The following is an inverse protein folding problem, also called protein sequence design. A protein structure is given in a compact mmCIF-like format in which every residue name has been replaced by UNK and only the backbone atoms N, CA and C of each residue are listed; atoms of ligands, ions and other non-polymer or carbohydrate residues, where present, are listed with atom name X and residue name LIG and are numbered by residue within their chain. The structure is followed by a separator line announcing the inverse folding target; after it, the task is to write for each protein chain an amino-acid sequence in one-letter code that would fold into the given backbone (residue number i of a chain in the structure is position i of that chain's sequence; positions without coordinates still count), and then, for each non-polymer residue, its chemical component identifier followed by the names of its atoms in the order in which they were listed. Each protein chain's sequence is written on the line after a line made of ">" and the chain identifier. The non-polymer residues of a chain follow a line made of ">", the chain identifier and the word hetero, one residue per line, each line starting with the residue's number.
data_IF_913237558988
#
_entry.id   IF_913237558988
#
_cell.length_a   1.000
_cell.length_b   1.000
_cell.length_c   1.000
_cell.angle_alpha   90.00
_cell.angle_beta   90.00
_cell.angle_gamma   90.00
#
_symmetry.space_group_name_H-M   'P 1'
#
loop_
_entity.id
_entity.type
_entity.pdbx_description
1 polymer ?
#
# COMPACT_ATOMS: atom_id res chain seq x y z
N UNK A 1 -7.41 26.32 -6.30
CA UNK A 1 -7.58 25.43 -5.33
C UNK A 1 -8.24 24.35 -5.20
N UNK A 2 -6.98 23.38 -4.80
CA UNK A 2 -7.49 22.05 -4.51
C UNK A 2 -8.06 21.86 -3.26
N UNK A 3 -8.87 21.47 -3.06
CA UNK A 3 -10.29 20.67 -1.52
C UNK A 3 -10.26 19.08 -1.40
N UNK A 4 -9.14 18.69 -0.41
CA UNK A 4 -8.67 17.36 -0.45
C UNK A 4 -8.94 17.30 1.20
N UNK A 5 -9.72 15.70 1.94
CA UNK A 5 -9.90 15.73 3.14
C UNK A 5 -8.95 14.72 3.91
N UNK A 6 -8.66 15.03 4.85
CA UNK A 6 -7.90 14.30 5.76
C UNK A 6 -8.34 12.96 6.46
N UNK A 7 -9.28 12.89 6.57
CA UNK A 7 -9.96 12.44 7.49
C UNK A 7 -10.01 10.33 6.20
N UNK A 8 -9.80 9.78 7.35
CA UNK A 8 -10.01 8.32 6.52
C UNK A 8 -11.93 8.42 6.78
N UNK A 9 -12.51 8.66 5.15
CA UNK A 9 -13.64 8.43 5.29
C UNK A 9 -14.20 6.71 4.85
N UNK A 10 -15.33 6.42 5.26
CA UNK A 10 -15.60 4.85 4.97
C UNK A 10 -16.05 5.02 3.29
N UNK A 11 -15.58 4.05 2.28
CA UNK A 11 -15.65 4.07 0.97
C UNK A 11 -17.32 3.83 0.35
N UNK A 12 -17.70 2.96 1.40
CA UNK A 12 -19.18 2.62 1.25
C UNK A 12 -20.34 4.16 1.02
N UNK A 13 -19.56 5.30 1.75
CA UNK A 13 -20.49 6.74 1.64
C UNK A 13 -20.69 6.68 -0.02
N UNK A 14 -19.62 6.55 -0.50
CA UNK A 14 -19.04 7.01 -1.80
C UNK A 14 -19.87 6.75 -3.40
N UNK A 15 -20.58 7.06 -3.87
CA UNK A 15 -21.21 6.81 -5.19
C UNK A 15 -20.42 6.14 -6.03
N UNK A 16 -20.80 4.79 -6.85
CA UNK A 16 -19.88 4.38 -7.69
C UNK A 16 -18.91 4.99 -8.74
N UNK A 17 -19.52 6.06 -9.42
CA UNK A 17 -18.91 6.82 -10.02
C UNK A 17 -17.78 7.54 -9.73
N UNK A 18 -18.12 7.91 -8.63
CA UNK A 18 -17.29 8.92 -7.68
C UNK A 18 -16.05 8.20 -7.14
N UNK A 19 -16.29 6.95 -6.72
CA UNK A 19 -15.39 5.92 -6.43
C UNK A 19 -14.19 5.14 -7.17
N UNK A 20 -14.98 5.14 -8.62
CA UNK A 20 -14.19 5.23 -9.50
C UNK A 20 -13.04 6.23 -10.24
N UNK A 21 -13.15 7.79 -9.98
CA UNK A 21 -12.63 8.22 -10.26
C UNK A 21 -11.03 8.76 -10.53
N UNK A 22 -10.56 7.81 -8.82
CA UNK A 22 -9.06 7.53 -8.48
C UNK A 22 -8.89 8.92 -7.72
N UNK A 23 -9.81 9.46 -7.34
CA UNK A 23 -9.39 10.97 -6.64
C UNK A 23 -8.35 10.46 -5.40
N UNK A 24 -7.66 11.22 -4.92
CA UNK A 24 -6.61 10.77 -3.70
C UNK A 24 -7.44 10.67 -2.22
N UNK A 25 -8.41 11.67 -1.95
CA UNK A 25 -8.73 11.12 -0.78
C UNK A 25 -9.49 9.72 -0.81
N UNK A 26 -9.75 9.31 -2.08
CA UNK A 26 -10.30 8.13 -1.67
C UNK A 26 -9.33 6.81 -1.59
N UNK A 27 -8.12 7.17 -1.58
CA UNK A 27 -7.05 6.43 -0.94
C UNK A 27 -6.45 6.51 0.56
N UNK A 28 -6.99 7.32 1.52
CA UNK A 28 -6.87 7.63 2.48
C UNK A 28 -7.79 6.29 3.35
N UNK A 29 -7.31 5.88 4.52
CA UNK A 29 -7.91 4.86 5.25
C UNK A 29 -6.63 5.12 6.31
N UNK A 30 -7.66 4.46 7.92
CA UNK A 30 -6.93 4.71 8.91
C UNK A 30 -5.50 3.92 8.91
N UNK A 31 -4.51 4.72 9.35
CA UNK A 31 -3.07 4.73 9.74
C UNK A 31 -2.89 4.18 10.91
N UNK A 32 -3.49 4.51 12.11
CA UNK A 32 -3.24 4.49 13.67
C UNK A 32 -2.81 3.14 13.68
N UNK A 33 -1.37 3.62 14.35
CA UNK A 33 -0.62 2.17 14.67
C UNK A 33 -0.39 0.99 13.29
N UNK A 34 -0.61 1.35 12.39
CA UNK A 34 -0.60 0.94 11.08
C UNK A 34 0.85 1.06 10.69
N UNK A 35 0.83 2.62 9.73
CA UNK A 35 2.06 3.07 9.28
C UNK A 35 2.43 4.11 10.28
N UNK A 36 1.44 4.94 11.30
CA UNK A 36 1.57 6.11 11.88
C UNK A 36 1.59 6.18 13.08
N UNK A 37 2.32 6.77 13.99
CA UNK A 37 2.09 6.86 15.42
C UNK A 37 2.34 8.40 15.74
N UNK A 38 1.83 8.98 17.21
CA UNK A 38 1.94 10.03 16.86
C UNK A 38 2.58 10.60 18.61
N UNK A 39 3.51 11.45 18.59
CA UNK A 39 3.62 11.80 19.64
C UNK A 39 3.84 13.27 20.25
N UNK A 40 3.85 13.27 21.24
CA UNK A 40 2.86 14.51 22.20
C UNK A 40 4.18 15.50 22.30
N UNK A 41 4.18 16.82 22.97
CA UNK A 41 5.17 18.05 23.72
C UNK A 41 5.72 17.22 24.52
N UNK A 42 4.78 15.89 25.69
CA UNK A 42 5.61 15.36 26.71
C UNK A 42 6.13 14.37 26.91
N UNK A 43 6.47 13.70 25.06
CA UNK A 43 6.97 12.44 25.06
C UNK A 43 5.50 10.97 24.74
N UNK A 44 4.72 11.34 24.92
CA UNK A 44 3.46 10.35 25.13
C UNK A 44 3.19 9.89 24.11
N UNK A 45 3.16 8.72 23.74
CA UNK A 45 3.27 7.88 22.49
C UNK A 45 1.67 7.77 21.87
N UNK A 46 0.91 7.88 20.83
CA UNK A 46 -0.52 7.18 20.10
C UNK A 46 -0.21 6.93 19.31
N UNK A 47 -1.28 5.96 19.11
CA UNK A 47 -1.49 5.17 17.26
C UNK A 47 -2.07 6.53 16.59
N UNK A 48 -2.77 7.37 16.89
CA UNK A 48 -3.03 8.73 16.17
C UNK A 48 -3.34 9.84 17.13
N UNK A 49 -3.00 11.21 16.68
CA UNK A 49 -3.40 12.33 16.87
C UNK A 49 -4.81 12.30 17.89
N UNK A 50 -5.67 11.67 17.11
CA UNK A 50 -6.95 11.80 17.66
C UNK A 50 -7.24 11.04 18.96
N UNK A 51 -6.65 10.02 18.78
CA UNK A 51 -6.85 8.52 19.84
C UNK A 51 -6.08 9.71 21.38
N UNK A 52 -6.96 9.40 22.19
CA UNK A 52 -6.41 9.92 23.69
C UNK A 52 -5.68 8.67 24.84
N UNK A 53 -5.91 7.31 24.03
CA UNK A 53 -4.82 6.30 24.63
C UNK A 53 -3.31 6.40 24.61
N UNK A 54 -2.53 6.23 25.78
CA UNK A 54 -1.20 7.06 25.51
C UNK A 54 -0.70 5.05 25.26
N UNK A 55 0.08 4.98 24.88
CA UNK A 55 0.71 3.18 24.46
C UNK A 55 2.13 3.30 25.39
N UNK A 56 2.71 4.55 25.65
CA UNK A 56 4.40 4.43 26.04
C UNK A 56 4.39 5.85 26.29
N UNK A 57 5.56 6.48 26.30
CA UNK A 57 6.19 7.67 26.43
C UNK A 57 7.99 7.48 25.79
N UNK A 58 8.24 8.34 24.90
CA UNK A 58 9.44 8.16 23.70
C UNK A 58 10.80 8.45 25.07
N UNK A 59 10.90 9.37 26.23
CA UNK A 59 12.06 8.96 26.87
C UNK A 59 11.91 8.14 27.89
N UNK A 60 10.81 7.46 27.80
CA UNK A 60 10.99 6.08 29.04
C UNK A 60 11.15 4.72 28.48
N UNK A 61 10.51 4.50 27.10
CA UNK A 61 11.29 3.25 26.75
C UNK A 61 11.33 3.35 25.13
N UNK A 62 12.04 2.37 24.31
CA UNK A 62 11.90 1.90 23.03
C UNK A 62 10.91 2.37 22.16
N UNK A 63 10.85 3.00 21.12
CA UNK A 63 9.73 3.13 20.16
C UNK A 63 9.42 1.44 19.64
N UNK A 64 10.19 0.16 19.73
CA UNK A 64 9.67 -0.60 19.31
C UNK A 64 8.72 -1.70 19.67
N UNK A 65 9.35 -1.05 21.16
CA UNK A 65 8.39 -1.92 21.87
C UNK A 65 6.89 -0.85 22.18
N UNK A 66 6.79 0.13 22.27
CA UNK A 66 5.44 1.20 22.19
C UNK A 66 4.82 0.62 21.07
N UNK A 67 5.40 0.48 19.79
CA UNK A 67 5.03 0.12 18.60
C UNK A 67 4.34 -1.43 18.90
N UNK A 68 5.29 -2.53 18.89
CA UNK A 68 4.20 -3.81 19.63
C UNK A 68 3.06 -3.43 20.44
N UNK A 69 2.72 -2.92 21.30
CA UNK A 69 1.88 -2.56 22.28
C UNK A 69 0.52 -2.27 21.81
N UNK A 70 0.64 -1.76 20.08
CA UNK A 70 -0.52 -0.96 19.62
C UNK A 70 -0.78 -2.42 18.51
N UNK A 71 -0.93 -3.68 18.68
CA UNK A 71 -0.85 -4.50 17.72
C UNK A 71 -2.29 -4.73 17.38
N UNK A 72 -3.20 -4.29 18.30
CA UNK A 72 -4.36 -4.69 18.07
C UNK A 72 -5.52 -3.51 17.01
N UNK A 73 -4.47 -2.43 16.21
CA UNK A 73 -4.75 -1.86 15.40
C UNK A 73 -4.63 -2.53 13.67
N UNK A 74 -3.34 -3.46 14.34
CA UNK A 74 -2.74 -4.44 13.12
C UNK A 74 -3.44 -5.29 12.41
N UNK A 75 -3.99 -5.95 13.33
CA UNK A 75 -4.48 -7.47 13.95
C UNK A 75 -5.64 -7.36 13.28
N UNK A 76 -6.64 -6.53 13.03
CA UNK A 76 -8.04 -6.19 12.90
C UNK A 76 -8.60 -6.08 14.18
N UNK A 77 -8.62 -6.09 15.24
CA UNK A 77 -9.55 -5.94 16.37
C UNK A 77 -10.54 -5.26 16.06
N UNK A 78 -10.04 -4.03 15.55
CA UNK A 78 -10.67 -3.07 15.67
C UNK A 78 -11.46 -2.46 14.42
N UNK A 79 -11.99 -3.57 13.67
CA UNK A 79 -12.51 -4.04 12.36
C UNK A 79 -13.89 -4.21 12.81
N UNK A 80 -15.02 -3.43 12.00
CA UNK A 80 -16.64 -3.80 12.21
C UNK A 80 -16.76 -5.28 11.57
N UNK A 81 -17.71 -6.10 12.58
CA UNK A 81 -17.99 -7.81 11.77
C UNK A 81 -18.72 -7.20 10.21
N UNK A 82 -19.22 -6.41 9.75
CA UNK A 82 -19.74 -5.86 8.13
C UNK A 82 -18.33 -5.61 7.13
N UNK A 83 -17.62 -4.75 7.79
CA UNK A 83 -16.54 -4.62 6.92
C UNK A 83 -14.88 -6.35 6.82
N UNK A 84 -15.76 -6.68 7.57
CA UNK A 84 -14.60 -8.21 7.55
C UNK A 84 -14.97 -9.13 6.60
N UNK A 85 -16.29 -8.74 5.98
CA UNK A 85 -16.88 -9.75 4.56
C UNK A 85 -17.33 -8.45 3.66
N UNK A 86 -16.36 -7.73 3.76
CA UNK A 86 -16.34 -6.65 2.33
C UNK A 86 -14.68 -6.33 1.69
N UNK A 87 -15.37 -6.98 0.45
CA UNK A 87 -14.48 -6.83 -0.63
C UNK A 87 -13.40 -6.10 -0.78
N UNK A 88 -13.62 -4.68 -0.41
CA UNK A 88 -12.39 -3.56 -0.02
C UNK A 88 -11.81 -3.01 0.89
N UNK A 89 -11.99 -3.99 1.96
CA UNK A 89 -11.39 -3.54 3.60
C UNK A 89 -9.82 -3.48 3.29
N UNK A 90 -9.17 -4.19 2.42
CA UNK A 90 -8.09 -3.35 2.30
C UNK A 90 -7.27 -2.19 2.00
N UNK A 91 -7.93 -1.72 1.43
CA UNK A 91 -8.05 0.01 0.70
C UNK A 91 -8.79 0.65 1.65
N UNK A 92 -9.85 0.58 2.18
CA UNK A 92 -11.37 1.11 3.34
C UNK A 92 -10.56 1.26 4.57
N UNK A 93 -10.36 -0.27 5.07
CA UNK A 93 -10.29 -0.43 6.71
C UNK A 93 -11.22 -0.08 7.45
N UNK A 94 -12.59 0.04 7.21
CA UNK A 94 -13.66 0.31 7.89
C UNK A 94 -13.90 2.05 7.67
N UNK A 95 -13.11 2.92 7.53
CA UNK A 95 -13.17 4.62 7.90
C UNK A 95 -12.54 4.41 9.12
N UNK A 96 -12.80 5.51 9.75
CA UNK A 96 -12.06 6.15 10.98
C UNK A 96 -12.35 5.85 12.04
N UNK A 97 -11.12 5.25 13.19
CA UNK A 97 -11.98 4.10 14.21
C UNK A 97 -12.19 5.17 15.33
N UNK A 98 -11.48 6.31 15.56
CA UNK A 98 -11.91 7.22 16.07
C UNK A 98 -13.02 7.88 16.09
N UNK A 99 -13.71 8.20 14.69
CA UNK A 99 -14.93 8.56 14.53
C UNK A 99 -15.89 7.86 15.17
N UNK A 100 -15.48 6.07 14.78
CA UNK A 100 -16.28 5.76 15.30
C UNK A 100 -16.33 5.44 16.59
N UNK A 101 -15.50 5.63 17.06
CA UNK A 101 -15.56 5.45 18.78
C UNK A 101 -16.50 6.59 19.54
N UNK A 102 -15.93 7.85 18.70
CA UNK A 102 -16.70 9.10 19.27
C UNK A 102 -18.39 8.79 18.84
N UNK A 103 -18.84 8.31 18.31
CA UNK A 103 -20.51 8.18 17.73
C UNK A 103 -20.78 6.67 18.32
N UNK A 104 -20.10 6.08 18.85
CA UNK A 104 -20.62 4.85 20.04
C UNK A 104 -20.75 4.95 21.27
N UNK A 105 -21.89 4.64 21.73
CA UNK A 105 -22.70 5.24 23.03
C UNK A 105 -21.26 4.43 24.05
N UNK A 106 -20.64 3.33 23.88
CA UNK A 106 -19.69 2.67 24.89
C UNK A 106 -18.22 2.92 24.35
N UNK A 107 -17.68 4.21 23.33
CA UNK A 107 -16.66 4.63 23.05
C UNK A 107 -15.61 3.35 22.68
N UNK A 108 -16.41 2.39 21.56
CA UNK A 108 -15.60 1.11 20.99
C UNK A 108 -15.07 1.91 19.50
N UNK A 109 -13.33 1.48 19.39
CA UNK A 109 -13.06 1.66 18.19
C UNK A 109 -13.80 0.75 17.11
N UNK A 110 -14.02 -0.70 17.59
CA UNK A 110 -14.35 -1.67 16.74
C UNK A 110 -16.10 -1.45 16.08
N UNK A 111 -16.72 -0.28 16.33
CA UNK A 111 -18.19 0.05 16.05
C UNK A 111 -17.87 0.70 14.77
N UNK A 112 -19.09 0.97 14.04
CA UNK A 112 -19.31 1.43 13.11
C UNK A 112 -19.06 3.06 12.87
N UNK A 113 -18.17 3.20 11.99
CA UNK A 113 -18.16 4.67 11.36
C UNK A 113 -19.62 4.99 11.49
N UNK A 114 -19.70 6.11 11.52
CA UNK A 114 -21.43 6.72 11.24
C UNK A 114 -21.92 6.80 9.91
N UNK A 115 -20.77 6.76 9.12
CA UNK A 115 -20.99 6.83 7.30
C UNK A 115 -21.14 5.69 6.82
N UNK A 116 -20.77 4.70 7.72
CA UNK A 116 -20.62 3.52 6.83
C UNK A 116 -21.90 3.05 6.34
N UNK A 117 -21.99 2.72 5.14
CA UNK A 117 -23.25 1.96 4.61
C UNK A 117 -22.76 0.27 4.44
N UNK A 118 -22.93 -0.21 3.18
CA UNK A 118 -22.83 -1.67 3.08
C UNK A 118 -21.57 -1.91 2.82
N UNK A 119 -21.22 -3.15 2.75
CA UNK A 119 -20.29 -3.84 2.40
C UNK A 119 -20.17 -3.74 0.99
N UNK A 120 -19.18 -3.40 0.06
CA UNK A 120 -18.92 -3.55 -1.13
C UNK A 120 -18.27 -4.85 -2.00
N UNK A 121 -18.54 -4.94 -3.23
CA UNK A 121 -17.79 -6.00 -3.65
C UNK A 121 -16.54 -5.42 -4.85
N UNK A 122 -16.21 -5.83 -5.62
CA UNK A 122 -15.00 -5.81 -6.56
C UNK A 122 -15.20 -4.46 -7.30
N UNK A 123 -16.90 -5.46 -8.26
CA UNK A 123 -17.59 -4.05 -9.07
C UNK A 123 -17.93 -3.50 -8.64
N UNK A 124 -17.48 -2.52 -7.28
CA UNK A 124 -18.08 -1.49 -6.97
C UNK A 124 -16.93 -0.53 -6.96
N UNK A 125 -15.69 -0.59 -7.23
CA UNK A 125 -13.95 -0.35 -7.07
C UNK A 125 -13.37 -0.72 -8.16
N UNK A 126 -13.22 0.58 -9.07
CA UNK A 126 -12.21 0.64 -9.93
C UNK A 126 -10.99 1.01 -9.63
N UNK A 127 -9.72 0.46 -9.34
CA UNK A 127 -8.77 0.65 -9.64
C UNK A 127 -7.94 1.26 -10.85
N UNK A 128 -7.92 2.11 -10.94
CA UNK A 128 -6.82 2.70 -12.24
C UNK A 128 -6.06 1.73 -12.90
N UNK A 129 -6.07 0.51 -13.75
CA UNK A 129 -5.22 0.10 -14.14
C UNK A 129 -4.51 0.53 -15.07
N UNK A 130 -3.31 1.10 -14.41
CA UNK A 130 -1.90 1.52 -15.36
C UNK A 130 -1.96 0.21 -16.43
N UNK A 131 -2.53 0.00 -17.57
CA UNK A 131 -1.95 -0.92 -18.26
C UNK A 131 -0.54 -0.45 -19.09
N UNK A 132 0.25 -1.31 -18.50
CA UNK A 132 1.57 -1.83 -18.97
C UNK A 132 1.71 -2.65 -19.83
N UNK A 133 1.62 -2.26 -21.31
CA UNK A 133 1.93 -2.99 -22.20
C UNK A 133 3.59 -3.54 -22.44
N UNK A 134 3.61 -4.94 -22.64
CA UNK A 134 4.99 -5.33 -22.34
C UNK A 134 5.07 -6.67 -22.66
N UNK A 135 5.89 -7.16 -24.06
CA UNK A 135 5.83 -8.24 -24.61
C UNK A 135 7.51 -9.39 -23.82
N UNK A 136 7.12 -10.55 -24.31
CA UNK A 136 8.21 -11.39 -24.12
C UNK A 136 9.46 -10.44 -24.52
N UNK A 137 9.89 -10.10 -25.40
CA UNK A 137 10.97 -9.33 -26.20
C UNK A 137 11.13 -7.82 -25.43
N UNK A 138 10.11 -7.35 -24.53
CA UNK A 138 10.83 -6.20 -23.69
C UNK A 138 12.03 -6.34 -23.08
N UNK A 139 12.57 -5.06 -22.71
CA UNK A 139 13.93 -5.16 -22.27
C UNK A 139 13.39 -4.04 -21.30
N UNK A 140 13.94 -4.53 -19.69
CA UNK A 140 13.42 -3.85 -18.65
C UNK A 140 14.94 -3.27 -18.24
N UNK A 141 15.14 -1.73 -18.03
CA UNK A 141 16.46 -1.63 -17.27
C UNK A 141 15.67 -1.05 -15.04
N UNK A 142 16.82 -1.85 -14.87
CA UNK A 142 16.15 -1.07 -13.16
C UNK A 142 16.99 0.08 -12.87
N UNK A 143 16.19 0.62 -11.98
CA UNK A 143 16.51 1.93 -11.43
C UNK A 143 17.86 1.67 -10.37
N UNK A 144 19.29 2.02 -10.96
CA UNK A 144 20.02 2.08 -9.63
C UNK A 144 20.00 2.80 -8.21
N UNK A 145 19.54 3.85 -8.69
CA UNK A 145 19.26 4.92 -7.41
C UNK A 145 17.72 4.24 -6.55
N UNK A 146 18.12 3.65 -6.07
CA UNK A 146 17.22 3.19 -4.80
C UNK A 146 17.57 2.69 -3.33
N UNK A 147 17.11 2.46 -2.53
CA UNK A 147 17.34 2.39 -1.30
C UNK A 147 16.88 1.48 -0.42
N UNK A 148 17.81 0.87 0.46
CA UNK A 148 17.01 -0.69 1.12
C UNK A 148 16.77 -0.34 2.79
N UNK A 149 15.99 -0.73 3.89
CA UNK A 149 16.04 -1.20 4.83
C UNK A 149 15.68 -2.48 5.32
N UNK A 150 16.17 -3.62 6.17
CA UNK A 150 15.70 -4.78 6.51
C UNK A 150 14.51 -4.09 7.60
N UNK A 151 13.44 -5.29 7.16
CA UNK A 151 12.04 -4.88 8.38
C UNK A 151 11.92 -6.10 8.70
N UNK A 152 12.53 -6.75 10.08
CA UNK A 152 11.77 -7.95 10.71
C UNK A 152 12.15 -9.32 9.49
N UNK A 153 11.34 -10.05 8.71
CA UNK A 153 11.55 -11.10 8.01
C UNK A 153 11.43 -10.28 6.13
N UNK A 154 11.31 -9.28 5.84
CA UNK A 154 12.01 -8.63 4.75
C UNK A 154 12.24 -7.38 4.63
N UNK A 155 12.26 -6.55 3.60
CA UNK A 155 13.11 -5.38 2.97
C UNK A 155 11.81 -4.28 2.43
N UNK A 156 11.96 -3.12 3.24
CA UNK A 156 11.46 -1.70 3.16
C UNK A 156 12.64 -1.32 1.68
N UNK A 157 12.30 -1.41 0.62
CA UNK A 157 12.58 -0.35 -0.67
C UNK A 157 12.01 0.78 -1.02
N UNK A 158 12.87 1.90 -1.10
CA UNK A 158 12.59 3.19 -1.43
C UNK A 158 12.82 3.55 -2.71
N UNK A 159 12.32 4.13 -3.81
CA UNK A 159 12.80 4.71 -5.50
C UNK A 159 13.17 5.58 -5.50
N UNK A 160 13.86 6.29 -5.87
CA UNK A 160 14.53 7.71 -6.20
C UNK A 160 13.20 8.74 -6.75
N UNK A 161 11.73 7.87 -6.51
CA UNK A 161 11.07 8.90 -7.05
C UNK A 161 9.45 8.93 -6.10
N UNK A 162 10.17 8.89 -4.46
CA UNK A 162 9.54 8.51 -3.43
C UNK A 162 8.61 7.45 -3.23
N UNK A 163 8.60 6.67 -3.97
CA UNK A 163 8.07 5.29 -3.77
C UNK A 163 8.53 4.13 -2.92
N UNK A 164 7.57 3.84 -1.90
CA UNK A 164 8.02 2.72 -1.00
C UNK A 164 7.18 1.38 -0.88
N UNK A 165 7.72 0.33 -1.68
CA UNK A 165 7.45 -0.93 -1.46
C UNK A 165 7.97 -1.91 0.29
N UNK A 166 7.56 -2.81 0.34
CA UNK A 166 7.70 -4.08 1.17
C UNK A 166 7.46 -4.93 0.61
N UNK A 167 9.00 -5.47 0.43
CA UNK A 167 9.15 -6.97 -0.11
C UNK A 167 9.48 -8.25 0.55
N UNK A 168 9.58 -9.29 0.61
CA UNK A 168 10.36 -10.71 1.32
C UNK A 168 11.60 -10.87 0.64
N UNK A 169 12.13 -11.47 1.45
CA UNK A 169 13.67 -11.56 1.81
C UNK A 169 13.70 -12.30 0.05
N UNK A 170 13.24 -13.11 -0.70
CA UNK A 170 12.86 -13.58 -2.06
C UNK A 170 12.77 -12.91 -3.15
N UNK A 171 11.62 -11.82 -3.14
CA UNK A 171 11.36 -10.61 -3.88
C UNK A 171 12.91 -9.60 -3.93
N UNK A 172 13.52 -9.40 -2.28
CA UNK A 172 14.56 -8.60 -2.49
C UNK A 172 15.82 -9.57 -3.38
N UNK A 173 15.96 -10.17 -3.19
CA UNK A 173 16.76 -11.21 -3.71
C UNK A 173 16.56 -10.66 -5.37
N UNK A 174 15.76 -10.78 -6.32
CA UNK A 174 15.14 -10.51 -7.25
C UNK A 174 15.91 -9.53 -7.94
N UNK A 175 15.00 -8.25 -6.54
CA UNK A 175 15.65 -6.91 -6.71
C UNK A 175 17.11 -6.21 -6.73
N UNK A 176 17.82 -7.26 -6.08
CA UNK A 176 19.07 -7.60 -5.97
C UNK A 176 19.90 -7.78 -7.21
N UNK A 177 19.42 -9.36 -7.64
CA UNK A 177 19.85 -9.22 -9.20
C UNK A 177 19.52 -8.39 -10.24
N UNK A 178 18.19 -7.64 -10.26
CA UNK A 178 18.45 -6.61 -10.89
C UNK A 178 19.02 -5.26 -10.98
N UNK A 179 19.35 -4.99 -10.00
CA UNK A 179 20.76 -4.07 -9.24
C UNK A 179 21.96 -4.28 -10.05
N UNK A 180 21.92 -5.54 -10.38
CA UNK A 180 23.55 -5.83 -11.06
C UNK A 180 23.54 -6.23 -12.77
N UNK A 181 21.77 -6.49 -13.12
CA UNK A 181 22.22 -6.41 -14.62
C UNK A 181 21.57 -4.82 -15.19
N UNK A 182 22.56 -4.21 -16.08
CA UNK A 182 22.20 -3.25 -16.74
C UNK A 182 20.67 -3.61 -17.22
N UNK A 183 20.31 -4.32 -18.30
CA UNK A 183 18.98 -4.48 -19.16
C UNK A 183 19.08 -6.07 -19.21
N UNK A 184 17.83 -6.30 -18.87
CA UNK A 184 17.42 -7.73 -19.35
C UNK A 184 16.13 -7.72 -19.88
N UNK A 185 15.49 -8.65 -20.77
CA UNK A 185 14.78 -8.72 -21.46
C UNK A 185 14.18 -9.83 -20.84
N UNK A 186 12.46 -9.90 -20.57
CA UNK A 186 11.79 -10.70 -19.87
C UNK A 186 11.13 -11.81 -19.96
N UNK A 187 11.72 -12.32 -21.24
CA UNK A 187 11.85 -14.10 -21.39
C UNK A 187 12.71 -14.43 -20.28
N UNK A 188 14.39 -13.59 -21.00
CA UNK A 188 15.28 -14.12 -20.05
C UNK A 188 15.25 -14.06 -18.91
N UNK A 189 14.58 -13.17 -18.07
CA UNK A 189 13.87 -12.91 -17.06
C UNK A 189 13.39 -14.49 -16.27
N UNK A 190 12.13 -14.72 -17.23
CA UNK A 190 11.20 -15.62 -16.87
C UNK A 190 12.01 -17.18 -16.60
N UNK A 191 12.71 -17.53 -17.84
CA UNK A 191 13.56 -18.48 -18.11
C UNK A 191 14.77 -18.38 -17.19
N UNK A 192 14.86 -17.65 -16.32
CA UNK A 192 15.93 -18.06 -15.25
C UNK A 192 15.31 -17.73 -14.16
N UNK A 193 13.98 -17.29 -13.59
CA UNK A 193 13.32 -18.02 -12.71
C UNK A 193 12.39 -19.41 -12.61
N UNK A 194 12.95 -19.64 -13.88
CA UNK A 194 11.88 -21.26 -14.20
C UNK A 194 10.54 -21.18 -14.44
N UNK A 195 10.14 -19.89 -14.42
CA UNK A 195 8.79 -19.62 -14.32
C UNK A 195 8.38 -18.87 -16.03
N UNK A 196 6.82 -19.30 -16.61
CA UNK A 196 6.50 -18.93 -18.11
C UNK A 196 6.49 -17.40 -17.64
N UNK A 197 6.99 -16.81 -19.30
CA UNK A 197 6.48 -15.41 -19.04
C UNK A 197 4.87 -14.73 -18.79
N UNK A 198 4.17 -15.97 -19.10
CA UNK A 198 2.43 -15.57 -19.04
C UNK A 198 2.49 -16.00 -17.64
N UNK A 199 3.10 -16.62 -16.85
CA UNK A 199 2.46 -16.39 -15.53
C UNK A 199 1.76 -15.52 -14.68
N UNK A 200 1.24 -15.56 -14.17
CA UNK A 200 0.07 -14.75 -13.33
C UNK A 200 0.91 -13.77 -12.40
N UNK A 201 1.67 -14.58 -11.31
CA UNK A 201 2.19 -13.65 -10.80
C UNK A 201 3.75 -12.74 -11.19
N UNK A 202 4.65 -13.70 -12.18
CA UNK A 202 5.75 -13.03 -12.59
C UNK A 202 5.20 -11.53 -13.46
N UNK A 203 3.96 -11.45 -14.00
CA UNK A 203 2.99 -10.45 -15.13
C UNK A 203 2.86 -9.33 -13.85
N UNK A 204 2.36 -9.92 -12.85
CA UNK A 204 2.23 -8.86 -11.56
C UNK A 204 3.17 -7.88 -10.83
N UNK A 205 4.53 -8.63 -10.95
CA UNK A 205 5.49 -8.29 -10.07
C UNK A 205 6.47 -7.19 -10.91
N UNK A 206 6.01 -7.47 -12.28
CA UNK A 206 6.53 -7.03 -13.38
C UNK A 206 5.71 -5.30 -13.35
N UNK A 207 4.55 -5.31 -13.50
CA UNK A 207 4.12 -4.18 -13.55
C UNK A 207 3.76 -3.65 -11.97
N UNK A 208 4.46 -4.32 -10.86
CA UNK A 208 4.43 -3.64 -9.92
C UNK A 208 5.71 -2.91 -9.76
N UNK A 209 6.75 -3.04 -10.52
CA UNK A 209 7.93 -2.51 -10.44
C UNK A 209 8.08 -1.35 -11.23
N UNK A 210 7.35 -1.47 -12.42
CA UNK A 210 6.46 -0.85 -13.14
C UNK A 210 6.20 0.83 -12.69
N UNK A 211 5.04 0.15 -11.98
CA UNK A 211 4.18 1.03 -11.34
C UNK A 211 4.93 2.36 -10.44
N UNK A 212 5.64 1.70 -9.38
CA UNK A 212 6.26 1.94 -8.76
C UNK A 212 7.88 2.93 -8.65
N UNK A 213 7.81 2.24 -10.35
CA UNK A 213 9.31 3.23 -10.59
C UNK A 213 10.76 2.65 -11.06
N UNK A 214 10.70 0.96 -10.23
CA UNK A 214 11.68 0.61 -10.17
C UNK A 214 12.74 0.08 -11.23
N UNK A 215 11.89 -0.34 -12.29
CA UNK A 215 12.08 -0.46 -13.51
C UNK A 215 11.31 0.56 -14.44
N UNK A 216 11.90 0.58 -15.71
CA UNK A 216 11.62 0.99 -16.89
C UNK A 216 11.81 0.31 -18.49
N UNK A 217 10.88 0.37 -19.20
CA UNK A 217 10.84 -0.36 -20.36
C UNK A 217 11.56 0.61 -21.59
N UNK A 218 12.92 -0.39 -22.25
CA UNK A 218 12.99 0.23 -23.28
C UNK A 218 12.36 -0.25 -24.37
N UNK A 219 11.44 1.01 -25.39
CA UNK A 219 11.25 0.59 -26.21
C UNK A 219 12.15 0.43 -27.41
N UNK A 220 12.69 -0.63 -28.38
CA UNK A 220 13.18 -1.03 -28.87
C UNK A 220 12.36 -0.45 -29.91
N UNK A 221 12.97 0.43 -31.00
CA UNK A 221 12.58 0.68 -32.28
C UNK A 221 11.95 -0.43 -32.89
N UNK A 222 10.94 -0.84 -33.49
CA UNK A 222 10.48 -1.33 -34.28
C UNK A 222 10.89 -0.70 -35.85
N UNK A 223 12.04 -0.98 -36.28
CA UNK A 223 12.72 -0.75 -37.68
C UNK A 223 11.72 -1.27 -38.32
N UNK A 224 10.63 -0.55 -38.76
CA UNK A 224 9.66 -0.72 -39.81
C UNK A 224 9.65 0.78 -41.28
N UNK A 225 10.85 0.83 -42.28
CA UNK A 225 10.69 1.59 -42.93
C UNK A 225 9.07 1.24 -44.12
N UNK A 226 8.53 2.23 -44.03
CA UNK A 226 8.09 2.26 -45.40
C UNK A 226 7.17 3.62 -45.94
N UNK A 227 7.39 4.73 -46.24
CA UNK A 227 6.68 5.67 -47.25
C UNK A 227 5.54 6.84 -46.80
#
# INVERSE_FOLDING_TARGET
>A
MYVDIMEALPKCVFPKDIRCLGLNFLKRKCQAGITTMAVSTNGDIRPCTHNPQVYGNIFEENLSNVWEKMFDWRNGSYIPKDCKKCRVLNICLGGCRMTAKAYDMMGRQSSKDPWMLKPLRNDDFKEKNVNFDFSKKSIIRFSKKFQFRREGDGYLIHSAKNKILVINTEFFALVKYLEKVDEVRLDKLANRSNISFNDRNFQKIIKLLLRNKFISLNKQQEGGQNV
#
